data_IF_863521167253
#
_entry.id   IF_863521167253
#
_cell.length_a   1.000
_cell.length_b   1.000
_cell.length_c   1.000
_cell.angle_alpha   90.00
_cell.angle_beta   90.00
_cell.angle_gamma   90.00
#
_symmetry.space_group_name_H-M   'P 1'
#
loop_
_entity.id
_entity.type
_entity.pdbx_description
1 polymer ?
#
# COMPACT_ATOMS: atom_id res chain seq x y z
N UNK A 1 -61.23 -2.55 -51.60
CA UNK A 1 -60.83 -1.74 -52.87
C UNK A 1 -59.68 -1.44 -52.68
N UNK A 2 -58.79 -2.95 -52.97
CA UNK A 2 -57.92 -3.07 -54.70
C UNK A 2 -57.12 -1.58 -54.56
N UNK A 3 -55.96 -1.33 -54.61
CA UNK A 3 -55.39 -2.69 -55.33
C UNK A 3 -53.56 -2.67 -55.16
N UNK A 4 -53.07 -3.81 -55.07
CA UNK A 4 -51.58 -3.93 -55.08
C UNK A 4 -50.49 -3.17 -56.28
N UNK A 5 -49.50 -3.15 -56.26
CA UNK A 5 -48.56 -3.11 -57.48
C UNK A 5 -47.36 -3.11 -56.39
N UNK A 6 -46.20 -4.04 -57.19
CA UNK A 6 -45.03 -4.12 -56.48
C UNK A 6 -43.63 -4.04 -57.45
N UNK A 7 -42.12 -4.20 -57.28
CA UNK A 7 -41.37 -2.96 -57.10
C UNK A 7 -40.32 -3.22 -58.22
N UNK A 8 -39.43 -2.23 -58.30
CA UNK A 8 -38.38 -2.19 -59.21
C UNK A 8 -37.16 -2.25 -58.81
N UNK A 9 -36.52 -3.39 -59.09
CA UNK A 9 -35.06 -4.17 -59.34
C UNK A 9 -34.44 -3.68 -60.33
N UNK A 10 -33.42 -3.37 -59.61
CA UNK A 10 -31.86 -2.07 -60.90
C UNK A 10 -31.08 -3.38 -60.35
N UNK A 11 -30.73 -4.19 -61.24
CA UNK A 11 -29.21 -4.89 -60.91
C UNK A 11 -28.22 -4.12 -61.83
N UNK A 12 -27.29 -3.72 -61.53
CA UNK A 12 -25.65 -3.23 -62.10
C UNK A 12 -24.54 -4.41 -62.14
N UNK A 13 -24.28 -5.08 -62.29
CA UNK A 13 -22.94 -5.38 -63.25
C UNK A 13 -21.30 -5.83 -62.41
N UNK A 14 -21.35 -6.45 -61.81
CA UNK A 14 -20.06 -6.97 -62.00
C UNK A 14 -18.57 -6.51 -63.18
N UNK A 15 -17.93 -5.68 -62.81
CA UNK A 15 -16.59 -5.86 -63.76
C UNK A 15 -15.15 -6.10 -62.90
N UNK A 16 -14.49 -7.24 -62.95
CA UNK A 16 -13.76 -7.21 -62.36
C UNK A 16 -12.60 -6.58 -63.08
N UNK A 17 -11.37 -6.41 -62.73
CA UNK A 17 -10.34 -5.78 -63.31
C UNK A 17 -9.28 -6.81 -62.41
N UNK A 18 -8.60 -7.38 -63.15
CA UNK A 18 -7.61 -8.26 -62.94
C UNK A 18 -5.96 -7.44 -62.39
N UNK A 19 -5.57 -6.91 -61.20
CA UNK A 19 -4.54 -6.42 -60.72
C UNK A 19 -3.25 -7.85 -60.42
N UNK A 20 -2.50 -7.41 -61.57
CA UNK A 20 -1.21 -8.45 -61.66
C UNK A 20 -0.67 -8.46 -59.77
N UNK A 21 -0.34 -9.26 -59.84
CA UNK A 21 0.55 -9.74 -58.72
C UNK A 21 2.25 -9.80 -58.88
N UNK A 22 2.74 -8.93 -58.61
CA UNK A 22 4.23 -8.68 -58.54
C UNK A 22 4.68 -9.08 -57.00
N UNK A 23 5.17 -10.27 -56.50
CA UNK A 23 5.73 -10.85 -55.40
C UNK A 23 7.38 -10.06 -55.34
N UNK A 24 6.97 -9.17 -54.51
CA UNK A 24 8.83 -8.94 -53.66
C UNK A 24 8.85 -9.62 -52.42
N UNK A 25 9.18 -10.93 -52.57
CA UNK A 25 9.31 -11.44 -51.05
C UNK A 25 10.38 -10.92 -50.34
N UNK A 26 9.86 -9.79 -49.69
CA UNK A 26 10.97 -9.38 -49.23
C UNK A 26 11.24 -10.59 -47.26
N UNK A 27 12.03 -11.18 -47.43
CA UNK A 27 12.24 -12.30 -46.44
C UNK A 27 13.11 -11.32 -44.82
N UNK A 28 12.08 -10.69 -44.22
CA UNK A 28 12.33 -10.16 -42.94
C UNK A 28 12.36 -10.93 -41.90
N UNK A 29 13.61 -11.30 -42.00
CA UNK A 29 14.13 -11.71 -40.56
C UNK A 29 14.02 -11.41 -39.77
N UNK A 30 12.49 -11.94 -39.04
CA UNK A 30 12.22 -11.26 -37.41
C UNK A 30 13.26 -11.93 -36.17
N UNK A 31 14.05 -10.64 -36.17
CA UNK A 31 15.09 -10.42 -34.92
C UNK A 31 13.93 -10.30 -34.04
N UNK A 32 13.74 -11.50 -33.47
CA UNK A 32 13.89 -11.84 -31.82
C UNK A 32 14.19 -10.47 -30.87
N UNK A 33 14.56 -9.28 -30.81
CA UNK A 33 14.85 -8.20 -30.27
C UNK A 33 14.43 -9.25 -29.19
N UNK A 34 15.81 -8.90 -28.06
CA UNK A 34 15.71 -9.15 -26.87
C UNK A 34 15.43 -8.21 -25.80
N UNK A 35 13.81 -7.98 -25.78
CA UNK A 35 13.19 -6.86 -25.08
C UNK A 35 14.03 -6.48 -23.54
N UNK A 36 15.21 -5.67 -23.33
CA UNK A 36 15.85 -5.19 -22.05
C UNK A 36 14.86 -4.63 -21.26
N UNK A 37 14.98 -4.55 -20.11
CA UNK A 37 13.59 -3.89 -19.26
C UNK A 37 13.40 -2.49 -19.40
N UNK A 38 12.41 -2.03 -20.44
CA UNK A 38 11.95 -1.05 -20.96
C UNK A 38 11.83 -0.06 -19.73
N UNK A 39 12.00 1.15 -19.48
CA UNK A 39 11.82 2.10 -18.53
C UNK A 39 10.47 1.95 -18.11
N UNK A 40 10.15 1.65 -17.49
CA UNK A 40 8.27 2.37 -16.82
C UNK A 40 8.47 3.98 -17.14
N UNK A 41 7.57 4.49 -17.33
CA UNK A 41 7.10 5.95 -17.73
C UNK A 41 6.94 6.51 -16.43
N UNK A 42 8.06 7.70 -15.98
CA UNK A 42 8.03 8.16 -15.00
C UNK A 42 6.61 8.94 -14.56
N UNK A 43 5.83 8.92 -15.40
CA UNK A 43 4.15 9.34 -15.06
C UNK A 43 3.47 8.20 -14.40
N UNK A 44 2.17 8.93 -13.39
CA UNK A 44 1.49 7.90 -12.83
C UNK A 44 0.06 8.32 -13.00
N UNK A 45 -0.64 7.81 -12.90
CA UNK A 45 -2.17 8.62 -13.17
C UNK A 45 -2.04 9.16 -11.62
N UNK A 46 -2.60 10.79 -11.79
CA UNK A 46 -2.84 11.05 -10.66
C UNK A 46 -4.43 11.75 -10.00
N UNK A 47 -4.99 11.31 -10.93
CA UNK A 47 -6.79 11.34 -11.08
C UNK A 47 -7.61 10.36 -10.49
N UNK A 48 -8.29 11.04 -9.15
CA UNK A 48 -9.14 10.03 -8.03
C UNK A 48 -10.26 9.55 -9.13
N UNK A 49 -10.21 8.57 -9.67
CA UNK A 49 -11.37 7.96 -10.32
C UNK A 49 -12.03 6.79 -9.29
N UNK A 50 -13.38 7.16 -8.91
CA UNK A 50 -14.40 6.41 -8.25
C UNK A 50 -14.83 5.20 -9.34
N UNK A 51 -14.86 4.40 -8.70
CA UNK A 51 -15.85 3.37 -9.49
C UNK A 51 -16.89 3.55 -8.98
N UNK A 52 -18.10 3.06 -10.04
CA UNK A 52 -19.50 3.31 -9.73
C UNK A 52 -20.02 2.04 -8.99
N UNK A 53 -20.81 2.56 -7.99
CA UNK A 53 -21.79 1.77 -7.09
C UNK A 53 -23.24 2.59 -6.94
N UNK A 54 -24.38 2.02 -7.95
CA UNK A 54 -25.40 2.56 -7.40
C UNK A 54 -25.88 2.27 -6.49
N UNK A 55 -25.78 2.77 -4.97
CA UNK A 55 -25.99 2.35 -3.64
C UNK A 55 -28.00 3.18 -3.53
N UNK A 56 -28.55 3.35 -4.77
CA UNK A 56 -29.95 3.48 -4.71
C UNK A 56 -30.57 2.51 -5.45
N UNK A 57 -30.27 2.01 -6.11
CA UNK A 57 -30.27 0.59 -6.94
C UNK A 57 -31.61 -0.07 -5.98
N UNK A 58 -32.41 -0.41 -6.48
CA UNK A 58 -33.53 -1.42 -6.13
C UNK A 58 -33.16 -2.81 -6.10
N UNK A 59 -32.33 -3.27 -6.30
CA UNK A 59 -31.49 -4.56 -5.97
C UNK A 59 -29.99 -4.14 -4.96
N UNK A 60 -30.01 -3.27 -4.37
CA UNK A 60 -29.49 -2.75 -3.03
C UNK A 60 -30.52 -3.41 -1.69
N UNK A 61 -29.52 -4.15 -1.56
CA UNK A 61 -29.93 -4.52 0.23
C UNK A 61 -29.06 -3.25 1.28
N UNK A 62 -29.97 -2.66 2.11
CA UNK A 62 -29.62 -1.70 3.15
C UNK A 62 -30.16 -2.38 4.02
N UNK A 63 -28.50 -1.94 4.86
CA UNK A 63 -28.48 -2.03 6.74
C UNK A 63 -28.14 -0.81 7.21
N UNK A 64 -29.25 -0.63 8.31
CA UNK A 64 -29.79 0.41 9.42
C UNK A 64 -28.92 -0.30 10.82
N UNK A 65 -27.50 -0.04 10.98
CA UNK A 65 -26.60 -0.28 11.47
C UNK A 65 -27.32 -0.01 13.39
N UNK A 66 -27.54 1.13 13.49
CA UNK A 66 -27.75 1.77 14.48
C UNK A 66 -29.18 2.26 14.84
N UNK A 67 -30.20 1.74 13.83
CA UNK A 67 -31.72 2.12 14.06
C UNK A 67 -31.83 3.40 14.14
N UNK A 68 -31.50 4.55 13.09
CA UNK A 68 -31.58 5.71 12.64
C UNK A 68 -32.22 6.57 11.80
N UNK A 69 -32.14 5.23 10.88
CA UNK A 69 -33.22 5.22 9.47
C UNK A 69 -32.70 5.76 8.45
N UNK A 70 -31.33 5.70 8.27
CA UNK A 70 -30.26 6.15 7.61
C UNK A 70 -29.17 4.83 7.65
N UNK A 71 -28.86 3.76 6.43
CA UNK A 71 -28.42 2.81 6.11
C UNK A 71 -26.62 3.06 6.20
N UNK A 72 -25.78 2.36 7.15
CA UNK A 72 -24.58 2.16 7.48
C UNK A 72 -24.14 1.56 6.37
N UNK A 73 -24.64 0.22 5.99
CA UNK A 73 -24.19 -0.40 5.08
C UNK A 73 -25.14 -0.87 3.81
N UNK A 74 -24.48 -0.54 2.92
CA UNK A 74 -25.75 -0.23 1.33
C UNK A 74 -24.27 -1.69 0.45
N UNK A 75 -25.28 -2.85 0.12
CA UNK A 75 -24.65 -3.86 -0.82
C UNK A 75 -25.62 -4.03 -2.15
N UNK A 76 -24.94 -3.57 -3.25
CA UNK A 76 -25.69 -3.74 -4.34
C UNK A 76 -25.48 -5.06 -4.95
N UNK A 77 -26.75 -5.63 -5.38
CA UNK A 77 -26.74 -7.07 -5.99
C UNK A 77 -26.98 -6.96 -7.31
N UNK A 78 -26.53 -7.94 -8.43
CA UNK A 78 -26.99 -8.93 -9.50
C UNK A 78 -27.38 -10.12 -9.78
N UNK A 79 -28.46 -9.79 -9.70
CA UNK A 79 -28.88 -11.24 -9.11
C UNK A 79 -28.51 -11.64 -7.50
N UNK A 80 -28.49 -13.12 -7.37
CA UNK A 80 -27.99 -13.21 -5.96
C UNK A 80 -26.38 -13.21 -5.90
N UNK A 81 -25.44 -12.04 -6.54
CA UNK A 81 -24.29 -11.69 -6.45
C UNK A 81 -23.97 -10.32 -5.82
N UNK A 82 -23.12 -10.25 -4.95
CA UNK A 82 -22.86 -8.78 -4.84
C UNK A 82 -22.14 -7.95 -5.83
N UNK A 83 -22.55 -6.77 -6.48
CA UNK A 83 -21.42 -6.35 -6.91
C UNK A 83 -20.72 -5.20 -6.07
N UNK A 84 -21.08 -4.44 -5.60
CA UNK A 84 -20.24 -3.53 -4.96
C UNK A 84 -21.23 -3.42 -3.33
N UNK A 85 -20.46 -2.81 -1.83
CA UNK A 85 -20.79 -2.68 -1.25
C UNK A 85 -20.06 -1.15 -0.59
N UNK A 86 -21.15 -0.02 -0.58
CA UNK A 86 -20.94 1.05 0.07
C UNK A 86 -20.93 1.32 2.07
N UNK A 87 -20.07 1.66 2.77
CA UNK A 87 -20.22 1.70 4.12
C UNK A 87 -20.18 3.01 4.65
N UNK A 88 -20.93 3.27 5.26
CA UNK A 88 -21.12 4.50 6.44
C UNK A 88 -20.06 3.94 7.44
N UNK A 89 -18.95 4.55 8.01
CA UNK A 89 -18.39 4.29 8.87
C UNK A 89 -18.56 5.04 10.60
N UNK A 90 -18.94 6.35 10.28
CA UNK A 90 -18.78 7.21 11.40
C UNK A 90 -20.63 7.69 11.67
N UNK A 91 -21.50 7.45 10.81
CA UNK A 91 -22.78 7.07 11.08
C UNK A 91 -23.16 9.06 10.50
N UNK A 92 -22.46 9.11 9.48
CA UNK A 92 -22.93 10.75 9.45
C UNK A 92 -23.84 11.01 8.15
N UNK A 93 -24.04 9.52 7.62
CA UNK A 93 -24.68 9.31 6.37
C UNK A 93 -24.03 9.52 4.80
N UNK A 94 -22.80 9.59 4.59
CA UNK A 94 -21.96 9.71 3.77
C UNK A 94 -21.14 8.72 3.79
N UNK A 95 -20.87 7.75 2.28
CA UNK A 95 -19.81 6.59 2.41
C UNK A 95 -18.57 6.74 2.65
N UNK A 96 -17.96 6.24 3.56
CA UNK A 96 -16.52 6.20 3.80
C UNK A 96 -15.77 5.10 3.10
N UNK A 97 -16.40 3.80 2.85
CA UNK A 97 -15.53 2.87 1.94
C UNK A 97 -16.51 2.46 0.88
N UNK A 98 -16.07 2.22 -0.07
CA UNK A 98 -16.64 1.53 -1.55
C UNK A 98 -15.63 -0.16 -1.26
N UNK A 99 -16.71 -1.58 -1.57
CA UNK A 99 -15.55 -2.02 -2.20
C UNK A 99 -16.69 -2.84 -3.00
N UNK A 100 -15.88 -3.66 -4.32
CA UNK A 100 -15.91 -3.98 -5.48
C UNK A 100 -15.44 -5.75 -6.02
N UNK A 101 -16.14 -6.11 -6.35
CA UNK A 101 -16.25 -7.30 -6.58
C UNK A 101 -15.86 -7.58 -8.10
N UNK A 102 -15.72 -9.28 -8.45
CA UNK A 102 -15.66 -9.58 -9.21
C UNK A 102 -16.73 -10.65 -9.91
N UNK A 103 -16.43 -11.30 -10.91
CA UNK A 103 -17.77 -12.24 -11.57
C UNK A 103 -17.88 -13.71 -10.37
N UNK A 104 -16.83 -14.08 -9.69
CA UNK A 104 -16.47 -15.13 -8.66
C UNK A 104 -16.37 -14.40 -7.51
N UNK A 105 -17.36 -12.91 -6.90
CA UNK A 105 -17.52 -12.43 -5.68
C UNK A 105 -15.75 -12.28 -4.88
N UNK A 106 -14.78 -12.04 -5.76
CA UNK A 106 -13.57 -12.03 -4.99
C UNK A 106 -13.22 -10.32 -5.29
N UNK A 107 -12.82 -9.61 -3.79
CA UNK A 107 -12.78 -8.55 -4.20
C UNK A 107 -11.53 -8.24 -5.19
N UNK A 108 -11.98 -7.26 -5.70
CA UNK A 108 -11.20 -6.12 -7.21
C UNK A 108 -10.55 -5.10 -6.86
N UNK A 109 -11.06 -4.20 -5.98
CA UNK A 109 -10.79 -3.13 -5.88
C UNK A 109 -11.82 -2.60 -4.59
N UNK A 110 -10.96 -1.95 -3.64
CA UNK A 110 -11.39 -0.82 -2.64
C UNK A 110 -11.45 1.00 -2.62
N UNK A 111 -11.92 1.21 -2.43
CA UNK A 111 -11.90 3.03 -1.78
C UNK A 111 -12.25 3.23 -1.09
N UNK A 112 -11.59 4.04 -0.02
CA UNK A 112 -11.72 4.35 0.73
C UNK A 112 -11.32 6.36 0.99
N UNK A 113 -12.27 7.11 1.88
CA UNK A 113 -12.22 8.68 2.50
C UNK A 113 -11.67 8.46 3.95
N UNK A 114 -10.80 8.74 4.09
CA UNK A 114 -9.87 8.46 5.57
C UNK A 114 -10.38 10.13 6.29
N UNK A 115 -10.22 10.83 5.34
CA UNK A 115 -10.36 12.52 6.07
C UNK A 115 -11.92 12.93 6.22
N UNK A 116 -12.54 11.79 5.57
CA UNK A 116 -14.06 12.47 5.38
C UNK A 116 -15.09 13.69 4.91
N UNK A 117 -13.89 13.90 3.54
CA UNK A 117 -14.37 15.08 3.02
C UNK A 117 -15.84 14.67 1.72
N UNK A 118 -15.42 13.56 1.46
CA UNK A 118 -16.31 12.90 0.64
C UNK A 118 -15.68 12.78 -1.22
N UNK A 119 -14.29 12.38 -1.24
CA UNK A 119 -13.24 12.23 -2.28
C UNK A 119 -12.69 11.23 -1.58
N UNK A 120 -12.22 9.96 -2.51
CA UNK A 120 -11.58 9.14 -2.50
C UNK A 120 -10.15 9.45 -2.12
N UNK A 121 -8.95 9.14 -0.62
CA UNK A 121 -7.99 8.89 -0.13
C UNK A 121 -7.20 7.96 -1.12
N UNK A 122 -7.67 6.86 -0.92
CA UNK A 122 -6.86 5.14 -0.78
C UNK A 122 -7.92 4.43 -1.89
N UNK A 123 -7.11 3.97 -2.82
CA UNK A 123 -7.56 3.08 -4.07
C UNK A 123 -6.45 1.98 -3.59
N UNK A 124 -7.12 0.88 -3.40
CA UNK A 124 -6.55 -0.36 -3.33
C UNK A 124 -6.91 -1.14 -3.89
N UNK A 125 -6.24 -1.88 -5.21
CA UNK A 125 -6.52 -2.74 -5.86
C UNK A 125 -5.70 -4.16 -6.01
N UNK A 126 -6.98 -4.73 -6.24
CA UNK A 126 -6.58 -6.53 -6.26
C UNK A 126 -6.48 -7.76 -6.98
N UNK A 127 -5.99 -8.46 -7.38
CA UNK A 127 -5.79 -9.61 -8.72
C UNK A 127 -5.70 -10.72 -7.74
N UNK A 128 -6.83 -11.20 -8.35
CA UNK A 128 -6.99 -13.02 -7.39
C UNK A 128 -7.86 -12.98 -5.80
N UNK A 129 -7.86 -11.84 -5.27
CA UNK A 129 -8.48 -11.47 -3.95
C UNK A 129 -7.40 -10.96 -3.48
N UNK A 130 -5.95 -10.89 -3.96
CA UNK A 130 -4.62 -10.66 -3.43
C UNK A 130 -4.53 -8.93 -3.55
N UNK A 131 -3.77 -8.60 -2.78
CA UNK A 131 -3.39 -7.14 -2.95
C UNK A 131 -2.11 -6.93 -3.75
N UNK A 132 -2.00 -6.15 -4.55
CA UNK A 132 -1.03 -5.56 -5.72
C UNK A 132 -0.72 -4.30 -5.63
N UNK A 133 -1.59 -3.26 -5.40
CA UNK A 133 -1.43 -1.83 -5.38
C UNK A 133 -2.48 -0.92 -4.54
N UNK A 134 -1.74 -0.09 -4.09
CA UNK A 134 -2.54 1.04 -3.40
C UNK A 134 -1.91 2.52 -3.64
N UNK A 135 -2.84 2.82 -4.39
CA UNK A 135 -2.57 4.49 -5.01
C UNK A 135 -3.19 5.64 -3.57
N UNK A 136 -2.38 6.80 -3.70
CA UNK A 136 -2.58 7.05 -2.42
C UNK A 136 -2.54 8.82 -2.71
N UNK A 137 -3.44 9.55 -2.44
CA UNK A 137 -3.90 11.07 -1.64
C UNK A 137 -3.16 10.68 0.13
N UNK A 138 -2.06 11.72 -0.26
CA UNK A 138 -1.53 11.65 1.30
C UNK A 138 -1.10 13.18 1.43
N UNK A 139 -1.50 13.98 0.98
CA UNK A 139 -0.96 15.28 1.08
C UNK A 139 -2.39 16.20 0.90
N UNK A 140 -3.31 15.55 0.90
CA UNK A 140 -4.82 16.34 1.17
C UNK A 140 -4.90 17.76 -0.31
N UNK A 141 -4.73 17.08 -0.92
CA UNK A 141 -4.87 18.35 -2.63
C UNK A 141 -5.44 17.83 -3.55
N UNK A 142 -5.94 16.60 -3.56
CA UNK A 142 -7.63 16.32 -4.55
C UNK A 142 -6.39 15.13 -5.53
N UNK A 143 -4.88 14.91 -5.30
CA UNK A 143 -4.55 13.97 -6.24
C UNK A 143 -3.77 13.03 -5.93
N UNK A 144 -3.60 11.87 -6.26
CA UNK A 144 -2.71 10.47 -5.96
C UNK A 144 -1.23 10.86 -6.14
N UNK A 145 -0.45 11.38 -5.05
CA UNK A 145 1.08 11.11 -4.93
C UNK A 145 1.77 10.23 -4.83
N UNK A 146 1.19 8.89 -4.26
CA UNK A 146 1.62 8.14 -3.38
C UNK A 146 1.04 6.38 -4.26
N UNK A 147 2.27 5.52 -4.91
CA UNK A 147 1.62 4.60 -5.18
C UNK A 147 2.58 3.34 -4.93
N UNK A 148 1.93 2.41 -3.82
CA UNK A 148 2.77 0.99 -3.40
C UNK A 148 2.42 0.32 -4.04
N UNK A 149 3.01 -1.07 -4.00
CA UNK A 149 3.34 -2.28 -4.58
C UNK A 149 3.58 -3.56 -4.36
N UNK A 150 2.90 -4.07 -4.09
CA UNK A 150 3.14 -5.65 -2.97
C UNK A 150 2.77 -6.92 -4.12
N UNK A 151 3.28 -7.25 -3.59
CA UNK A 151 3.68 -9.10 -3.71
C UNK A 151 3.23 -10.08 -2.31
N UNK A 152 3.04 -10.86 -3.00
CA UNK A 152 2.55 -11.67 -1.65
C UNK A 152 1.93 -11.53 -0.02
N UNK A 153 1.30 -9.86 -0.42
CA UNK A 153 0.27 -9.24 0.54
C UNK A 153 1.50 -8.50 1.03
N UNK A 154 2.83 -8.29 0.39
CA UNK A 154 3.66 -7.69 1.42
C UNK A 154 4.17 -6.46 0.52
N UNK A 155 4.83 -4.89 1.05
CA UNK A 155 4.86 -4.00 0.25
C UNK A 155 6.43 -4.27 -0.10
N UNK A 156 6.83 -4.20 -1.21
CA UNK A 156 8.02 -4.46 -1.97
C UNK A 156 8.38 -3.27 -2.50
N UNK A 157 7.73 -2.04 -2.75
CA UNK A 157 8.29 -0.75 -3.70
C UNK A 157 6.63 0.40 -3.56
N UNK A 158 7.44 1.24 -3.74
CA UNK A 158 6.69 2.60 -3.23
C UNK A 158 7.44 3.51 -4.27
N UNK A 159 6.67 4.42 -4.96
CA UNK A 159 6.67 5.52 -5.56
C UNK A 159 5.89 6.83 -4.58
N UNK A 160 6.58 8.30 -4.99
CA UNK A 160 6.28 9.32 -4.91
C UNK A 160 5.99 10.59 -5.82
N UNK A 161 5.23 10.91 -5.97
CA UNK A 161 5.49 12.62 -6.58
C UNK A 161 4.84 13.36 -4.94
N UNK A 162 6.38 13.90 -5.12
CA UNK A 162 6.49 15.07 -3.76
C UNK A 162 6.46 16.21 -3.62
N UNK A 163 5.92 17.08 -5.06
CA UNK A 163 6.07 18.03 -5.41
C UNK A 163 4.38 18.55 -6.27
N UNK A 164 3.72 17.67 -6.64
CA UNK A 164 2.75 17.22 -7.23
C UNK A 164 2.51 17.65 -8.25
N UNK A 165 3.78 17.95 -9.05
CA UNK A 165 4.19 18.04 -10.74
C UNK A 165 3.42 16.95 -11.80
N UNK A 166 2.85 15.70 -11.24
CA UNK A 166 2.78 14.88 -12.02
C UNK A 166 4.02 13.66 -12.28
N UNK A 167 5.21 13.71 -11.90
CA UNK A 167 6.20 12.81 -12.14
C UNK A 167 6.45 12.74 -10.41
N UNK A 168 6.58 10.76 -10.64
CA UNK A 168 7.58 10.72 -9.19
C UNK A 168 9.10 10.97 -9.32
N UNK A 169 9.32 11.60 -7.95
CA UNK A 169 10.67 12.00 -7.97
C UNK A 169 11.32 11.06 -6.56
N UNK A 170 10.49 10.10 -5.99
CA UNK A 170 10.97 9.62 -4.89
C UNK A 170 10.87 7.94 -4.98
N UNK A 171 11.47 7.29 -4.84
CA UNK A 171 11.44 5.49 -4.69
C UNK A 171 11.99 5.18 -3.93
N UNK A 172 11.14 4.06 -3.11
CA UNK A 172 11.61 3.01 -2.48
C UNK A 172 11.72 1.52 -2.65
N UNK A 173 12.67 0.81 -2.45
CA UNK A 173 12.74 -0.53 -2.93
C UNK A 173 12.89 -1.51 -1.04
N UNK A 174 12.49 -2.57 -0.88
CA UNK A 174 11.96 -2.47 0.23
C UNK A 174 12.49 -4.62 -0.21
N UNK A 175 14.02 -4.40 0.19
CA UNK A 175 14.60 -5.91 -0.24
C UNK A 175 14.46 -6.63 1.04
N UNK A 176 14.32 -6.85 2.08
CA UNK A 176 13.57 -7.81 3.32
C UNK A 176 12.76 -7.13 3.31
N UNK A 177 11.71 -7.88 3.18
CA UNK A 177 10.24 -8.01 3.20
C UNK A 177 9.72 -7.81 4.91
N UNK A 178 10.48 -8.18 5.53
CA UNK A 178 10.39 -8.10 7.77
C UNK A 178 11.12 -7.16 7.94
N UNK A 179 11.78 -6.22 7.03
CA UNK A 179 12.61 -4.90 7.76
C UNK A 179 12.33 -3.74 6.61
N UNK A 180 10.93 -3.10 6.65
CA UNK A 180 10.31 -1.99 5.83
C UNK A 180 11.36 -0.41 6.24
N UNK A 181 11.47 -0.52 7.60
CA UNK A 181 12.40 0.27 7.83
C UNK A 181 13.73 0.56 7.28
N UNK A 182 14.45 -0.47 6.88
CA UNK A 182 15.57 -0.84 6.09
C UNK A 182 15.51 -0.45 4.87
N UNK A 183 14.76 0.59 4.01
CA UNK A 183 14.59 0.90 2.32
C UNK A 183 15.46 1.37 1.80
N UNK A 184 15.53 1.00 0.77
CA UNK A 184 16.61 1.36 0.01
C UNK A 184 15.83 3.20 -0.66
N UNK A 185 16.50 4.13 -0.43
CA UNK A 185 15.65 5.23 -0.88
C UNK A 185 16.17 5.96 -2.28
N UNK A 186 15.98 6.30 -3.46
CA UNK A 186 16.37 7.10 -4.61
C UNK A 186 15.84 8.61 -4.51
N UNK A 187 15.92 9.17 -4.64
CA UNK A 187 15.87 10.31 -5.16
C UNK A 187 16.23 11.60 -6.28
N UNK A 188 15.06 12.06 -6.99
CA UNK A 188 15.39 12.83 -8.15
C UNK A 188 14.91 14.21 -7.63
N UNK A 189 16.12 14.67 -7.24
CA UNK A 189 16.26 16.51 -7.01
C UNK A 189 16.07 17.36 -8.37
N UNK A 190 16.52 17.11 -9.28
CA UNK A 190 16.79 17.94 -10.51
C UNK A 190 15.41 18.05 -11.38
N UNK A 191 14.65 17.16 -11.23
CA UNK A 191 13.82 16.75 -12.23
C UNK A 191 14.10 16.44 -13.52
N UNK A 192 15.33 15.82 -13.80
CA UNK A 192 15.35 15.00 -15.11
C UNK A 192 14.43 13.81 -15.54
N UNK A 193 13.71 12.66 -14.55
CA UNK A 193 13.30 11.73 -14.77
C UNK A 193 14.73 10.63 -13.95
N UNK A 194 15.60 10.82 -13.53
CA UNK A 194 16.51 9.72 -13.21
C UNK A 194 17.03 10.35 -11.46
N UNK A 195 17.20 9.03 -10.75
CA UNK A 195 17.84 9.13 -9.42
C UNK A 195 18.92 9.95 -9.28
N UNK A 196 19.01 10.71 -8.07
CA UNK A 196 20.61 11.77 -8.59
C UNK A 196 21.26 10.74 -7.05
N UNK A 197 20.20 10.89 -6.22
CA UNK A 197 20.94 10.01 -4.71
C UNK A 197 20.16 8.64 -4.47
N UNK A 198 20.64 7.81 -3.85
CA UNK A 198 20.63 6.39 -3.52
C UNK A 198 21.39 6.18 -1.88
N UNK A 199 19.97 6.37 -1.50
CA UNK A 199 20.54 5.76 -0.08
C UNK A 199 19.87 4.76 0.91
N UNK A 200 20.67 3.79 1.17
CA UNK A 200 20.41 2.36 1.99
C UNK A 200 20.57 2.22 3.58
N UNK A 201 18.94 3.00 4.33
CA UNK A 201 18.75 3.82 5.23
C UNK A 201 19.56 2.76 6.73
N UNK A 202 19.02 1.36 6.26
CA UNK A 202 20.19 0.59 7.21
C UNK A 202 21.34 0.10 7.59
N UNK A 203 22.34 0.43 6.14
CA UNK A 203 23.67 0.57 6.19
C UNK A 203 23.94 1.43 6.45
N UNK A 204 23.33 2.67 6.35
CA UNK A 204 24.08 3.97 6.67
C UNK A 204 23.84 4.31 8.16
N UNK A 205 22.74 3.55 8.93
CA UNK A 205 22.52 3.64 10.32
C UNK A 205 23.90 2.84 10.52
N UNK A 206 23.76 1.50 10.22
CA UNK A 206 24.79 0.90 11.05
C UNK A 206 26.35 1.56 10.55
N UNK A 207 26.54 2.03 9.50
CA UNK A 207 28.17 2.61 9.55
C UNK A 207 28.29 3.52 10.89
N UNK A 208 27.22 4.47 10.72
CA UNK A 208 26.62 5.79 11.36
C UNK A 208 27.09 4.97 13.30
N UNK A 209 26.36 3.74 13.05
CA UNK A 209 26.75 3.47 14.49
C UNK A 209 27.67 2.42 14.95
N UNK A 210 28.37 2.15 14.27
CA UNK A 210 29.98 1.68 14.08
C UNK A 210 31.07 2.81 14.72
N UNK A 211 30.60 3.86 13.45
CA UNK A 211 31.36 5.01 13.61
C UNK A 211 31.75 5.81 15.21
N UNK A 212 30.11 5.71 15.85
CA UNK A 212 29.59 6.37 16.73
C UNK A 212 30.80 5.24 18.15
N UNK A 213 30.69 4.21 17.59
CA UNK A 213 31.11 2.91 19.01
C UNK A 213 32.42 3.02 18.76
N UNK A 214 33.01 3.30 17.42
CA UNK A 214 34.61 3.64 17.55
C UNK A 214 35.11 4.62 17.93
N UNK A 215 34.76 5.66 18.12
CA UNK A 215 35.16 7.42 18.92
C UNK A 215 34.85 7.53 20.43
N UNK A 216 34.18 6.25 20.59
CA UNK A 216 33.63 6.46 22.05
C UNK A 216 34.60 6.34 22.62
N UNK A 217 34.91 7.49 24.03
CA UNK A 217 36.09 7.26 25.01
C UNK A 217 36.18 6.03 25.48
N UNK A 218 37.34 5.19 25.99
CA UNK A 218 36.90 3.93 27.17
C UNK A 218 36.34 4.34 28.36
N UNK A 219 35.93 3.21 28.46
CA UNK A 219 34.67 3.75 29.59
C UNK A 219 35.49 3.63 30.87
N UNK A 220 35.08 4.59 31.96
CA UNK A 220 35.46 5.11 33.45
C UNK A 220 36.17 3.67 34.04
N UNK A 221 37.17 3.47 34.56
CA UNK A 221 37.46 1.93 35.24
C UNK A 221 36.41 1.75 36.51
N UNK A 222 36.26 0.81 36.82
CA UNK A 222 34.71 0.51 37.43
C UNK A 222 35.54 0.92 39.01
N UNK A 223 34.22 1.23 39.77
CA UNK A 223 34.11 2.17 40.88
C UNK A 223 35.20 1.36 41.99
N UNK A 224 36.00 1.78 42.88
CA UNK A 224 36.78 1.26 43.55
C UNK A 224 36.34 0.32 44.13
N UNK A 225 36.52 -1.07 45.02
CA UNK A 225 35.99 -1.62 45.80
C UNK A 225 36.03 -0.62 47.24
N UNK A 226 34.83 -1.12 47.94
CA UNK A 226 34.61 -0.48 49.32
C UNK A 226 35.88 -0.18 50.02
N UNK A 227 36.44 0.29 50.59
CA UNK A 227 37.31 -0.05 51.93
C UNK A 227 37.03 -0.51 52.64
N UNK A 228 37.66 -2.05 52.87
CA UNK A 228 36.61 -2.63 54.64
C UNK A 228 37.24 -1.79 55.51
N UNK A 229 36.39 -1.32 55.91
CA UNK A 229 37.01 -1.05 57.86
C UNK A 229 37.12 -1.73 58.49
N UNK A 230 38.31 -0.94 59.14
CA UNK A 230 39.19 -1.66 60.22
C UNK A 230 38.53 -2.98 61.02
N UNK A 231 38.81 -4.35 61.33
CA UNK A 231 38.05 -4.85 62.52
C UNK A 231 37.93 -3.82 63.86
N UNK A 232 36.97 -3.69 64.33
CA UNK A 232 36.21 -3.49 65.47
C UNK A 232 36.70 -4.52 66.06
N UNK A 233 38.54 -4.47 67.40
CA UNK A 233 38.21 -5.42 68.30
C UNK A 233 37.44 -5.64 68.75
N UNK A 234 37.00 -6.94 69.28
CA UNK A 234 35.96 -7.69 70.21
C UNK A 234 36.21 -7.98 71.33
N UNK A 235 35.73 -7.06 72.44
CA UNK A 235 36.37 -7.82 73.63
C UNK A 235 35.68 -9.26 74.22
N UNK A 236 36.85 -9.97 75.07
CA UNK A 236 36.65 -11.48 75.33
C UNK A 236 35.35 -10.81 76.64
N UNK A 237 34.70 -12.53 76.07
CA UNK A 237 33.68 -12.79 77.41
C UNK A 237 34.28 -13.24 79.07
N UNK A 238 33.19 -12.50 80.23
CA UNK A 238 33.55 -12.84 81.15
C UNK A 238 32.92 -14.17 81.61
N UNK A 239 33.43 -14.82 82.54
CA UNK A 239 33.28 -16.00 83.18
C UNK A 239 32.04 -16.13 83.89
N UNK A 240 31.27 -17.54 83.79
CA UNK A 240 30.09 -18.33 84.49
C UNK A 240 30.91 -18.23 86.19
N UNK A 241 29.33 -17.60 86.87
CA UNK A 241 29.09 -18.41 88.34
C UNK A 241 27.56 -18.59 88.67
N UNK A 242 27.15 -18.75 89.80
CA UNK A 242 26.05 -19.82 89.33
C UNK A 242 24.93 -19.11 90.25
N UNK A 243 23.74 -19.56 89.66
CA UNK A 243 22.73 -20.68 90.22
C UNK A 243 21.75 -19.61 91.52
N UNK A 244 20.63 -19.18 91.31
CA UNK A 244 19.59 -19.54 92.05
C UNK A 244 17.93 -19.26 91.39
N UNK A 245 17.14 -19.75 92.16
CA UNK A 245 15.86 -20.89 91.88
C UNK A 245 14.62 -20.04 92.32
N UNK A 246 13.52 -20.63 91.87
CA UNK A 246 12.23 -19.41 92.05
C UNK A 246 11.49 -18.83 90.92
N UNK A 247 10.36 -18.94 90.45
CA UNK A 247 9.21 -20.02 90.80
C UNK A 247 8.20 -18.73 91.08
N UNK A 248 7.14 -18.79 90.30
CA UNK A 248 5.95 -18.94 90.44
C UNK A 248 4.97 -18.53 89.19
N UNK A 249 4.23 -19.58 88.69
CA UNK A 249 2.64 -19.36 88.12
C UNK A 249 2.39 -18.33 86.86
#
# INVERSE_FOLDING_TARGET
MNSSAKPRSVSRWLSLAPLLVVGVACSQSVSLGAGGPGQASDARPIEIKHDPCDVESKSAVRVDANNDGKSEITRVMSGSREVCRAVDLNFDGRMDSYVYLDDQGQMRRRESDFDRDGVIDEIATFQGGKLVRKDRETNLDGKLDTWDFYQNDVLVRRERDSNADGRVDQWWSFPDPAKLECAVVETDADGDGKPDTRQDVCKEREASQAAASAAAPPAPPPPAPPSSAAPTVASPPADAGPSDSGGRK
#
